data_IF_317104425768
#
_entry.id   IF_317104425768
#
_cell.length_a   1.000
_cell.length_b   1.000
_cell.length_c   1.000
_cell.angle_alpha   90.00
_cell.angle_beta   90.00
_cell.angle_gamma   90.00
#
_symmetry.space_group_name_H-M   'P 1'
#
loop_
_entity.id
_entity.type
_entity.pdbx_description
1 polymer ?
#
# COMPACT_ATOMS: atom_id res chain seq x y z
N UNK A 1 27.48 -9.68 -0.48
CA UNK A 1 26.36 -9.96 -0.05
C UNK A 1 25.48 -9.37 -0.38
N UNK A 2 24.41 -8.17 -1.19
CA UNK A 2 23.64 -7.45 -0.52
C UNK A 2 22.16 -8.35 0.30
N UNK A 3 22.79 -8.38 1.52
CA UNK A 3 21.21 -8.87 2.43
C UNK A 3 20.66 -8.41 1.72
N UNK A 4 19.34 -8.99 1.59
CA UNK A 4 17.66 -8.33 1.13
C UNK A 4 17.29 -7.93 2.38
N UNK A 5 16.73 -6.43 2.27
CA UNK A 5 16.09 -5.94 4.12
C UNK A 5 15.07 -6.68 4.62
N UNK A 6 15.04 -6.74 6.22
CA UNK A 6 14.30 -7.21 6.90
C UNK A 6 13.64 -5.93 7.01
N UNK A 7 11.72 -6.03 6.93
CA UNK A 7 11.16 -5.65 6.96
C UNK A 7 9.92 -5.93 7.70
N UNK A 8 9.37 -5.15 8.60
CA UNK A 8 7.65 -5.45 9.22
C UNK A 8 6.97 -4.22 8.87
N UNK A 9 6.20 -4.38 7.66
CA UNK A 9 4.72 -3.57 7.12
C UNK A 9 3.39 -3.87 7.77
N UNK A 10 3.02 -3.01 7.66
CA UNK A 10 1.18 -3.08 8.13
C UNK A 10 0.40 -2.22 7.24
N UNK A 11 -0.98 -2.72 6.56
CA UNK A 11 -1.78 -1.75 6.48
C UNK A 11 -2.97 -1.06 7.36
N UNK A 12 -3.38 0.23 7.09
CA UNK A 12 -4.47 0.67 8.22
C UNK A 12 -5.32 1.15 7.17
N UNK A 13 -6.69 1.13 7.35
CA UNK A 13 -8.21 1.06 6.69
C UNK A 13 -8.25 2.30 7.45
N UNK A 14 -8.99 3.35 6.40
CA UNK A 14 -8.98 4.50 7.27
C UNK A 14 -10.35 4.50 6.70
N UNK A 15 -11.82 3.62 6.40
CA UNK A 15 -13.15 4.04 6.43
C UNK A 15 -14.02 3.56 7.93
N UNK A 16 -12.96 2.73 8.69
CA UNK A 16 -13.51 2.21 9.90
C UNK A 16 -12.89 2.76 11.30
N UNK A 17 -13.89 3.24 12.25
CA UNK A 17 -13.77 3.85 13.05
C UNK A 17 -13.87 2.92 14.33
N UNK A 18 -13.07 2.57 14.74
CA UNK A 18 -13.20 1.28 16.11
C UNK A 18 -12.96 1.81 17.47
N UNK A 19 -13.16 1.52 18.39
CA UNK A 19 -15.12 1.65 18.54
C UNK A 19 -15.88 2.06 17.34
N UNK A 20 -17.05 1.73 17.11
CA UNK A 20 -18.31 2.44 16.06
C UNK A 20 -18.35 3.79 16.84
N UNK A 21 -18.29 5.16 16.20
CA UNK A 21 -18.93 6.11 16.59
C UNK A 21 -17.71 6.72 17.55
N UNK A 22 -16.33 6.58 17.47
CA UNK A 22 -14.82 7.21 17.42
C UNK A 22 -14.39 7.92 16.98
N UNK A 23 -13.83 9.16 16.97
CA UNK A 23 -13.23 9.18 15.83
C UNK A 23 -11.55 9.30 16.32
N UNK A 24 -10.94 10.00 15.32
CA UNK A 24 -9.37 9.45 15.04
C UNK A 24 -8.75 10.45 16.59
N UNK A 25 -9.59 11.43 17.26
CA UNK A 25 -9.06 11.98 18.32
C UNK A 25 -9.67 11.14 19.63
N UNK A 26 -10.45 10.40 19.94
CA UNK A 26 -11.10 10.24 21.07
C UNK A 26 -9.55 9.29 21.57
N UNK A 27 -9.63 9.21 22.84
CA UNK A 27 -8.82 9.08 23.51
C UNK A 27 -8.65 7.09 23.50
N UNK A 28 -10.11 6.55 23.02
CA UNK A 28 -10.51 4.67 23.02
C UNK A 28 -10.14 4.95 21.45
N UNK A 29 -9.83 5.30 20.59
CA UNK A 29 -10.25 5.29 19.77
C UNK A 29 -9.16 4.26 18.92
N UNK A 30 -9.25 2.98 18.23
CA UNK A 30 -7.64 2.44 17.60
C UNK A 30 -7.07 3.29 17.32
N UNK A 31 -7.06 4.74 16.55
CA UNK A 31 -5.94 5.27 16.19
C UNK A 31 -5.68 5.77 17.17
N UNK A 32 -6.01 6.35 18.20
CA UNK A 32 -4.90 6.93 19.24
C UNK A 32 -4.33 5.73 20.32
N UNK A 33 -4.98 4.55 20.12
CA UNK A 33 -3.96 3.24 20.27
C UNK A 33 -3.08 3.15 19.93
N UNK A 34 -2.98 3.61 18.66
CA UNK A 34 -1.54 3.18 17.77
C UNK A 34 -0.33 4.16 17.96
N UNK A 35 -1.17 5.23 18.48
CA UNK A 35 0.16 6.15 19.47
C UNK A 35 0.69 6.13 20.80
N UNK A 36 -0.76 5.54 21.39
CA UNK A 36 -0.06 5.64 23.13
C UNK A 36 0.13 3.85 23.33
N UNK A 37 0.67 3.19 22.58
CA UNK A 37 1.28 1.91 22.53
C UNK A 37 2.06 1.63 21.98
N UNK A 38 2.55 3.05 20.93
CA UNK A 38 3.69 3.15 20.41
C UNK A 38 3.81 2.05 19.24
N UNK A 39 2.79 1.45 18.37
CA UNK A 39 3.23 0.71 17.80
C UNK A 39 3.25 1.15 15.80
N UNK A 40 3.89 2.35 15.68
CA UNK A 40 4.39 3.29 14.50
C UNK A 40 6.00 3.10 14.94
N UNK A 41 6.29 2.72 16.19
CA UNK A 41 7.53 2.26 16.36
C UNK A 41 8.03 0.83 15.98
N UNK A 42 6.95 -0.32 15.47
CA UNK A 42 6.91 -1.84 15.13
C UNK A 42 6.36 -1.39 13.83
N UNK A 43 6.71 -0.60 12.66
CA UNK A 43 6.13 -0.08 11.54
C UNK A 43 7.38 0.07 10.40
N UNK A 44 7.81 -0.16 9.83
CA UNK A 44 8.91 0.12 8.65
C UNK A 44 8.27 0.99 7.36
N UNK A 45 7.34 0.31 7.27
CA UNK A 45 6.33 0.58 5.94
C UNK A 45 4.97 0.95 6.21
N UNK A 46 4.17 1.59 6.91
CA UNK A 46 2.57 2.30 6.80
C UNK A 46 1.69 2.21 5.64
N UNK A 47 0.95 1.19 5.46
CA UNK A 47 -0.04 1.32 3.79
C UNK A 47 -1.12 2.27 4.42
N UNK A 48 -1.31 2.98 3.75
CA UNK A 48 -2.92 3.75 4.01
C UNK A 48 -3.61 3.41 3.01
N UNK A 49 -5.22 2.31 2.96
CA UNK A 49 -6.18 2.08 2.76
C UNK A 49 -7.17 2.91 2.60
N UNK A 50 -7.80 3.57 1.43
CA UNK A 50 -7.54 3.06 0.10
C UNK A 50 -7.60 4.50 -0.86
N UNK A 51 -6.56 4.55 -1.70
CA UNK A 51 -6.56 5.32 -2.64
C UNK A 51 -7.69 5.03 -4.05
N UNK A 52 -8.28 5.60 -4.89
CA UNK A 52 -8.69 5.67 -6.22
C UNK A 52 -8.04 6.74 -6.79
N UNK A 53 -8.39 6.13 -8.39
CA UNK A 53 -7.62 7.15 -9.13
C UNK A 53 -8.70 7.89 -9.60
N UNK A 54 -8.67 9.39 -9.98
CA UNK A 54 -9.49 10.29 -10.57
C UNK A 54 -9.22 11.23 -11.98
N UNK A 55 -9.68 11.78 -12.70
CA UNK A 55 -9.11 12.83 -13.27
C UNK A 55 -9.41 13.72 -12.93
N UNK A 56 -7.81 14.42 -13.68
CA UNK A 56 -7.46 15.62 -12.74
C UNK A 56 -8.06 17.05 -13.09
N UNK A 57 -8.71 17.72 -12.25
CA UNK A 57 -9.85 18.61 -12.00
C UNK A 57 -9.61 19.25 -10.95
N UNK A 58 -9.93 20.93 -10.89
CA UNK A 58 -9.61 21.94 -9.80
C UNK A 58 -9.41 21.62 -8.50
N UNK A 59 -9.97 20.04 -8.13
CA UNK A 59 -9.67 19.93 -6.69
C UNK A 59 -9.04 18.45 -6.55
N UNK A 60 -8.27 18.09 -7.68
CA UNK A 60 -7.11 17.34 -7.16
C UNK A 60 -5.61 17.61 -7.05
N UNK A 61 -5.10 16.73 -6.92
CA UNK A 61 -3.52 17.30 -6.30
C UNK A 61 -2.61 16.41 -7.23
N UNK A 62 -2.14 16.70 -8.68
CA UNK A 62 -1.98 17.92 -8.91
C UNK A 62 -3.34 18.47 -9.38
N UNK A 63 -3.62 19.97 -9.63
CA UNK A 63 -4.58 20.50 -10.12
C UNK A 63 -4.31 21.24 -11.30
N UNK A 64 -5.23 21.95 -12.78
CA UNK A 64 -4.51 22.63 -13.32
C UNK A 64 -4.31 23.94 -13.20
N UNK A 65 -3.39 23.98 -13.58
CA UNK A 65 -2.69 23.85 -14.79
C UNK A 65 -1.13 23.12 -15.02
N UNK A 66 -0.89 22.49 -13.30
CA UNK A 66 0.29 21.89 -13.14
C UNK A 66 0.23 20.48 -13.98
N UNK A 67 -1.03 19.97 -13.73
CA UNK A 67 -1.82 18.41 -14.49
C UNK A 67 -2.31 18.69 -15.63
N UNK A 68 -2.43 17.85 -16.90
CA UNK A 68 -2.92 18.44 -17.79
C UNK A 68 -4.21 17.83 -17.66
N UNK A 69 -5.21 18.40 -18.24
CA UNK A 69 -6.93 18.38 -18.14
C UNK A 69 -7.07 16.64 -19.01
N UNK A 70 -7.74 15.52 -18.82
CA UNK A 70 -7.79 14.59 -19.31
C UNK A 70 -6.61 13.36 -18.68
N UNK A 71 -6.03 14.06 -17.69
CA UNK A 71 -5.11 13.04 -17.10
C UNK A 71 -5.70 12.60 -15.86
N UNK A 72 -5.01 11.80 -15.52
CA UNK A 72 -5.19 10.84 -14.33
C UNK A 72 -4.67 11.15 -13.09
N UNK A 73 -4.76 11.72 -11.82
CA UNK A 73 -3.82 11.27 -10.42
C UNK A 73 -4.78 10.28 -9.32
N UNK A 74 -4.36 10.43 -7.75
CA UNK A 74 -5.15 9.75 -6.73
C UNK A 74 -5.71 10.35 -5.92
N UNK A 75 -6.37 10.00 -5.48
CA UNK A 75 -7.43 10.68 -4.43
C UNK A 75 -7.76 9.67 -3.50
N UNK A 76 -7.08 10.22 -2.23
CA UNK A 76 -7.79 9.24 -0.76
C UNK A 76 -9.39 8.70 -0.71
N UNK A 77 -9.85 8.06 -1.09
CA UNK A 77 -10.87 7.04 -0.90
C UNK A 77 -12.25 8.14 0.05
N UNK A 78 -13.06 8.60 -0.16
CA UNK A 78 -14.36 9.09 0.76
C UNK A 78 -14.79 8.12 1.84
N UNK A 79 -14.54 8.53 2.41
CA UNK A 79 -15.81 8.11 4.31
C UNK A 79 -15.99 9.53 4.65
N UNK A 80 -17.05 9.03 5.74
CA UNK A 80 -17.42 10.70 6.61
C UNK A 80 -17.36 9.44 8.00
N UNK A 81 -16.57 10.45 8.51
CA UNK A 81 -16.18 9.85 10.07
C UNK A 81 -17.35 10.84 11.01
N UNK A 82 -17.66 10.70 12.36
CA UNK A 82 -18.25 11.64 13.46
C UNK A 82 -17.71 12.84 13.56
N UNK A 83 -18.30 13.42 13.46
CA UNK A 83 -17.94 15.40 13.79
C UNK A 83 -17.09 15.83 12.25
N UNK A 84 -18.37 15.19 11.01
CA UNK A 84 -17.51 15.81 9.62
C UNK A 84 -16.61 15.70 9.27
N UNK A 85 -15.56 14.75 9.63
CA UNK A 85 -14.19 14.17 9.17
C UNK A 85 -14.11 13.68 8.26
N UNK A 86 -12.80 13.11 7.62
CA UNK A 86 -12.81 12.46 6.10
C UNK A 86 -11.79 11.87 6.34
N UNK A 87 -11.62 10.39 5.70
CA UNK A 87 -10.17 9.83 5.40
C UNK A 87 -9.41 11.04 4.83
N UNK A 88 -9.22 12.03 4.68
CA UNK A 88 -8.36 12.40 4.29
C UNK A 88 -7.61 13.63 5.41
N UNK A 89 -8.64 14.21 6.65
CA UNK A 89 -8.08 14.56 7.38
C UNK A 89 -7.61 13.30 8.08
N UNK A 90 -7.90 11.81 8.35
CA UNK A 90 -7.16 11.37 8.82
C UNK A 90 -6.12 10.44 8.40
N UNK A 91 -5.92 10.90 7.63
CA UNK A 91 -4.85 10.94 6.68
C UNK A 91 -3.50 11.82 6.88
N UNK A 92 -3.95 12.57 6.97
CA UNK A 92 -3.06 14.07 7.13
C UNK A 92 -2.41 13.79 8.72
N UNK A 93 -3.27 13.40 9.73
CA UNK A 93 -3.14 13.27 10.98
C UNK A 93 -2.08 11.59 11.53
N UNK A 94 -2.30 10.78 10.59
CA UNK A 94 -1.54 9.40 10.58
C UNK A 94 -0.17 10.12 10.24
N UNK A 95 0.08 10.41 9.10
CA UNK A 95 0.92 10.99 8.66
C UNK A 95 2.27 11.87 9.44
N UNK A 96 1.06 12.69 10.55
CA UNK A 96 2.04 13.59 11.10
C UNK A 96 2.52 12.84 12.30
N UNK A 97 1.46 12.43 13.18
CA UNK A 97 1.82 11.39 14.54
C UNK A 97 2.44 10.26 14.33
N UNK A 98 2.67 9.26 13.23
CA UNK A 98 3.38 8.16 13.03
C UNK A 98 5.44 8.78 12.89
N UNK A 99 4.99 9.53 12.19
CA UNK A 99 6.76 10.49 12.21
C UNK A 99 7.08 10.70 13.24
N UNK A 100 5.85 11.65 13.96
CA UNK A 100 6.54 11.92 15.96
C UNK A 100 7.19 10.62 16.34
N UNK A 101 6.13 9.67 16.62
CA UNK A 101 6.67 8.50 16.95
C UNK A 101 7.78 7.66 16.81
N UNK A 102 7.87 7.18 15.33
CA UNK A 102 9.07 6.69 14.76
C UNK A 102 9.32 7.57 12.82
N UNK A 103 10.21 8.20 13.28
CA UNK A 103 10.82 9.01 12.37
C UNK A 103 11.21 8.46 10.99
N UNK A 104 11.89 7.66 10.96
CA UNK A 104 12.20 6.22 10.27
C UNK A 104 10.92 5.66 9.03
N UNK A 105 10.05 5.54 9.66
CA UNK A 105 8.29 5.28 8.88
C UNK A 105 7.83 5.67 7.53
N UNK A 106 8.32 4.74 6.48
CA UNK A 106 7.87 5.01 5.42
C UNK A 106 6.03 5.05 5.28
N UNK A 107 5.66 5.97 4.48
CA UNK A 107 3.96 5.90 4.42
C UNK A 107 3.89 5.78 3.15
N UNK A 108 3.23 4.85 2.63
CA UNK A 108 2.77 4.53 0.86
C UNK A 108 1.14 4.41 1.47
N UNK A 109 0.32 4.82 -0.10
CA UNK A 109 -0.61 4.71 -0.57
C UNK A 109 -0.85 3.54 -1.03
N UNK A 110 -2.28 2.76 -0.91
CA UNK A 110 -2.68 1.62 -1.87
C UNK A 110 -3.92 1.91 -2.73
N UNK A 111 -3.46 1.42 -3.75
CA UNK A 111 -4.52 2.21 -4.63
C UNK A 111 -5.54 0.34 -4.21
N UNK A 112 -6.88 0.86 -4.02
CA UNK A 112 -8.18 0.07 -4.12
C UNK A 112 -7.98 -0.93 -5.00
N UNK A 113 -8.50 -2.19 -5.19
CA UNK A 113 -8.50 -3.43 -5.65
C UNK A 113 -10.18 -3.43 -6.47
N UNK A 114 -11.03 -2.98 -5.40
CA UNK A 114 -12.75 -3.32 -5.49
C UNK A 114 -13.46 -2.85 -6.87
N UNK A 115 -12.91 -1.76 -7.61
CA UNK A 115 -13.06 -0.89 -8.31
C UNK A 115 -12.24 -1.38 -10.05
N UNK A 116 -12.99 -2.51 -10.62
CA UNK A 116 -12.01 -2.89 -11.71
C UNK A 116 -11.13 -1.74 -13.25
N UNK A 117 -11.84 -0.85 -13.12
CA UNK A 117 -11.35 0.41 -13.75
C UNK A 117 -10.37 1.30 -13.38
N UNK A 118 -10.11 1.88 -12.59
CA UNK A 118 -9.12 1.98 -11.06
C UNK A 118 -8.22 2.69 -12.34
N UNK A 119 -7.44 1.44 -13.11
CA UNK A 119 -6.51 1.33 -13.92
C UNK A 119 -6.43 1.86 -15.12
N UNK A 120 -7.48 0.80 -15.84
CA UNK A 120 -7.82 1.30 -16.97
C UNK A 120 -8.04 2.59 -17.57
N UNK A 121 -9.11 3.04 -16.82
CA UNK A 121 -9.27 4.53 -16.86
C UNK A 121 -8.41 5.35 -17.27
N UNK A 122 -7.09 5.24 -16.94
CA UNK A 122 -6.36 5.87 -16.89
C UNK A 122 -6.12 5.86 -18.03
N UNK A 123 -6.33 5.03 -19.35
CA UNK A 123 -6.10 4.82 -20.88
C UNK A 123 -7.26 5.11 -21.62
N UNK A 124 -8.62 4.39 -21.26
CA UNK A 124 -9.62 4.27 -22.12
C UNK A 124 -10.46 5.76 -21.87
N UNK A 125 -10.35 6.10 -20.90
CA UNK A 125 -11.15 7.93 -20.96
C UNK A 125 -9.96 8.91 -20.95
N UNK A 126 -8.69 8.81 -21.53
CA UNK A 126 -8.33 9.98 -21.73
C UNK A 126 -7.56 10.29 -23.07
N UNK A 127 -7.66 11.22 -23.35
CA UNK A 127 -7.47 12.03 -24.66
C UNK A 127 -6.03 11.47 -25.05
N UNK A 128 -5.16 10.80 -24.37
CA UNK A 128 -3.54 11.05 -24.76
C UNK A 128 -3.43 9.31 -25.24
N UNK A 129 -2.15 9.21 -26.00
CA UNK A 129 -2.08 7.97 -26.71
C UNK A 129 -1.24 7.27 -25.64
N UNK A 130 -1.59 5.84 -24.93
CA UNK A 130 -1.40 4.79 -23.89
C UNK A 130 0.10 5.81 -22.94
N UNK A 131 0.82 5.37 -23.70
CA UNK A 131 2.52 5.95 -23.15
C UNK A 131 2.01 7.27 -22.65
N UNK A 132 2.22 8.30 -23.40
CA UNK A 132 1.73 9.22 -22.64
C UNK A 132 0.41 9.49 -21.85
N UNK A 133 -0.14 8.71 -21.49
CA UNK A 133 -1.36 8.55 -20.51
C UNK A 133 -0.59 8.24 -19.07
N UNK A 134 0.24 7.38 -19.16
CA UNK A 134 1.18 6.43 -18.21
C UNK A 134 2.09 7.27 -17.39
N UNK A 135 2.92 8.37 -18.65
CA UNK A 135 3.70 9.15 -18.41
C UNK A 135 3.18 10.29 -17.47
N UNK A 136 1.83 10.95 -17.81
CA UNK A 136 1.12 11.58 -17.00
C UNK A 136 1.08 11.63 -15.43
N UNK A 137 0.27 9.67 -15.78
CA UNK A 137 -0.35 9.54 -14.66
C UNK A 137 1.19 9.57 -13.29
N UNK A 138 2.49 8.93 -14.17
CA UNK A 138 3.33 9.06 -13.32
C UNK A 138 3.84 9.94 -12.48
N UNK A 139 3.97 11.12 -13.52
CA UNK A 139 4.04 12.48 -13.32
C UNK A 139 3.31 13.06 -12.27
N UNK A 140 2.07 13.21 -11.83
CA UNK A 140 0.99 13.31 -11.27
C UNK A 140 1.06 12.18 -9.87
N UNK A 141 1.19 11.49 -9.59
CA UNK A 141 1.77 10.49 -8.45
C UNK A 141 2.62 11.45 -7.58
N UNK A 142 4.10 11.05 -8.89
CA UNK A 142 4.94 11.97 -7.74
C UNK A 142 4.98 13.24 -7.23
N UNK A 143 3.36 13.86 -7.93
CA UNK A 143 3.65 15.28 -7.26
C UNK A 143 2.55 15.30 -5.92
N UNK A 144 1.58 14.09 -6.38
CA UNK A 144 0.98 14.05 -5.76
C UNK A 144 1.53 13.31 -3.59
N UNK A 145 2.13 12.57 -4.07
CA UNK A 145 3.37 11.91 -3.28
C UNK A 145 3.89 13.07 -2.28
N UNK A 146 4.42 13.89 -3.06
CA UNK A 146 5.53 15.19 -2.65
C UNK A 146 4.69 15.84 -2.10
N UNK A 147 3.14 16.35 -2.35
CA UNK A 147 2.28 17.07 -1.60
C UNK A 147 1.68 16.62 -0.50
N UNK A 148 1.71 15.28 -0.29
CA UNK A 148 0.93 14.71 1.07
C UNK A 148 1.96 14.39 1.93
N UNK A 149 3.62 14.49 1.40
CA UNK A 149 4.69 13.89 1.90
C UNK A 149 4.90 12.09 1.91
N UNK A 150 4.09 11.61 1.26
CA UNK A 150 4.34 10.03 1.29
C UNK A 150 5.46 9.15 0.50
N UNK A 151 5.71 8.14 0.70
CA UNK A 151 7.26 7.55 0.70
C UNK A 151 6.92 6.11 -0.50
N UNK A 152 5.86 6.29 -0.92
CA UNK A 152 5.68 5.68 -2.44
C UNK A 152 4.12 5.48 -2.07
N UNK A 153 3.77 4.19 -3.25
CA UNK A 153 2.99 3.91 -3.77
C UNK A 153 2.26 1.81 -4.24
N UNK A 154 1.28 1.62 -4.06
CA UNK A 154 1.18 -0.11 -3.64
C UNK A 154 0.07 0.03 -3.86
N UNK A 155 -0.14 -1.21 -5.16
CA UNK A 155 -0.80 -1.88 -5.71
C UNK A 155 -1.93 -3.05 -5.18
N UNK A 156 -2.95 -2.89 -4.56
CA UNK A 156 -3.93 -3.80 -4.09
C UNK A 156 -4.45 -5.20 -5.37
N UNK A 157 -3.58 -6.21 -5.50
CA UNK A 157 -3.50 -6.77 -6.95
C UNK A 157 -4.13 -7.63 -7.29
N UNK A 158 -6.12 -7.33 -7.17
CA UNK A 158 -6.74 -8.37 -6.82
C UNK A 158 -8.11 -8.33 -8.04
N UNK A 159 -8.98 -9.40 -8.10
CA UNK A 159 -10.21 -9.25 -9.12
C UNK A 159 -11.02 -8.27 -8.12
N UNK A 160 -11.75 -7.15 -9.13
CA UNK A 160 -11.86 -7.24 -10.37
C UNK A 160 -10.34 -6.57 -10.73
N UNK A 161 -9.84 -6.04 -10.49
CA UNK A 161 -8.21 -4.95 -10.97
C UNK A 161 -7.76 -5.70 -11.76
N UNK A 162 -7.09 -6.65 -11.21
CA UNK A 162 -5.71 -7.72 -11.64
C UNK A 162 -6.69 -8.36 -13.00
N UNK A 163 -7.95 -8.49 -13.59
CA UNK A 163 -8.96 -8.65 -14.87
C UNK A 163 -8.83 -7.79 -15.63
N UNK A 164 -9.40 -6.44 -15.14
CA UNK A 164 -9.66 -5.34 -16.32
C UNK A 164 -8.97 -4.66 -16.39
N UNK A 165 -7.49 -4.62 -15.70
CA UNK A 165 -6.39 -4.25 -16.42
C UNK A 165 -5.58 -4.99 -17.48
N UNK A 166 -5.57 -4.48 -18.71
CA UNK A 166 -4.80 -5.09 -19.42
C UNK A 166 -3.11 -5.32 -19.05
N UNK A 167 -2.57 -6.47 -19.73
CA UNK A 167 -1.13 -6.72 -19.21
C UNK A 167 -0.30 -5.46 -19.36
N UNK A 168 -0.82 -4.82 -20.98
CA UNK A 168 -0.01 -3.69 -21.63
C UNK A 168 -0.37 -2.47 -20.65
N UNK A 169 -1.28 -2.16 -20.46
CA UNK A 169 -1.95 -0.89 -19.25
C UNK A 169 -0.34 -0.82 -17.51
N UNK A 170 -1.09 -2.37 -17.47
CA UNK A 170 -0.39 -3.02 -16.27
C UNK A 170 1.33 -2.24 -16.54
N UNK A 171 1.81 -3.00 -17.34
CA UNK A 171 3.70 -2.96 -18.10
C UNK A 171 3.74 -1.39 -18.25
N UNK A 172 3.00 -0.82 -19.23
CA UNK A 172 3.27 0.96 -19.09
C UNK A 172 3.43 1.68 -18.09
N UNK A 173 2.13 0.96 -17.01
CA UNK A 173 2.05 2.11 -15.52
C UNK A 173 3.52 1.69 -14.74
N UNK A 174 3.63 0.38 -14.54
CA UNK A 174 4.66 -0.09 -13.57
C UNK A 174 6.42 0.61 -14.04
N UNK A 175 6.34 0.27 -15.74
CA UNK A 175 7.55 1.11 -16.33
C UNK A 175 7.71 2.49 -16.06
N UNK A 176 6.49 3.59 -16.25
CA UNK A 176 6.23 4.87 -16.44
C UNK A 176 6.32 5.37 -14.37
N UNK A 177 5.80 4.34 -13.57
CA UNK A 177 5.84 4.94 -12.04
C UNK A 177 6.98 4.47 -11.73
N UNK A 178 7.99 3.19 -12.04
CA UNK A 178 9.42 3.35 -11.39
C UNK A 178 10.24 3.79 -12.07
N UNK A 179 10.01 3.95 -13.58
CA UNK A 179 11.20 5.35 -14.12
C UNK A 179 11.21 6.54 -13.54
N UNK A 180 9.92 7.13 -12.94
CA UNK A 180 9.54 8.95 -12.19
C UNK A 180 10.41 8.18 -10.92
N UNK A 181 10.45 7.60 -10.45
CA UNK A 181 10.72 7.54 -8.70
C UNK A 181 12.14 6.95 -9.04
N UNK A 182 12.90 6.09 -9.56
CA UNK A 182 14.46 6.53 -9.92
C UNK A 182 14.96 7.86 -10.04
N UNK A 183 13.89 8.11 -10.81
CA UNK A 183 14.67 9.79 -11.24
C UNK A 183 14.45 11.16 -9.86
N UNK A 184 14.00 10.38 -8.72
CA UNK A 184 14.26 11.17 -7.53
C UNK A 184 15.65 11.08 -7.22
N UNK A 185 15.80 11.94 -7.39
CA UNK A 185 17.61 12.39 -5.96
C UNK A 185 17.28 12.70 -4.93
N UNK A 186 15.87 13.95 -4.57
CA UNK A 186 16.41 14.01 -3.07
C UNK A 186 15.53 13.09 -1.82
N UNK A 187 14.35 11.74 -2.79
CA UNK A 187 13.27 11.00 -1.88
C UNK A 187 13.56 9.82 -3.16
N UNK A 188 13.68 8.86 -2.16
CA UNK A 188 13.77 7.40 -2.06
C UNK A 188 11.75 6.83 -2.52
N UNK A 189 11.17 7.01 -3.84
CA UNK A 189 10.05 6.14 -3.13
C UNK A 189 9.86 4.76 -3.34
N UNK A 190 9.09 4.00 -2.75
CA UNK A 190 9.04 2.88 -2.78
C UNK A 190 7.52 2.40 -3.83
N UNK A 191 7.81 1.41 -4.61
CA UNK A 191 6.72 0.57 -5.17
C UNK A 191 6.44 -0.73 -5.39
N UNK A 192 5.53 -1.07 -4.56
CA UNK A 192 5.17 -2.40 -4.51
C UNK A 192 3.73 -3.02 -4.98
N UNK A 193 3.53 -4.45 -5.00
CA UNK A 193 2.48 -5.04 -5.34
C UNK A 193 1.79 -5.38 -3.98
N UNK A 194 0.61 -5.70 -3.66
CA UNK A 194 -0.16 -6.98 -3.12
C UNK A 194 -0.92 -7.60 -3.26
N UNK A 195 -0.38 -8.87 -4.39
CA UNK A 195 -1.54 -9.43 -5.40
C UNK A 195 -1.90 -10.58 -4.24
N UNK A 196 -3.32 -10.88 -4.66
CA UNK A 196 -3.82 -11.92 -4.39
C UNK A 196 -4.23 -13.06 -5.54
N UNK A 197 -3.94 -12.65 -6.87
CA UNK A 197 -3.52 -13.38 -7.66
C UNK A 197 -2.13 -13.00 -8.87
N UNK A 198 -2.36 -13.91 -9.59
CA UNK A 198 -1.11 -13.65 -10.59
C UNK A 198 -2.03 -11.77 -11.86
N UNK A 199 -3.18 -12.68 -12.47
CA UNK A 199 -3.88 -11.70 -13.21
C UNK A 199 -3.14 -11.47 -14.19
N UNK A 200 -3.71 -10.27 -14.91
CA UNK A 200 -2.58 -9.61 -15.95
C UNK A 200 -1.32 -9.12 -15.73
N UNK A 201 -0.85 -8.94 -14.87
CA UNK A 201 0.63 -9.02 -14.63
C UNK A 201 1.93 -8.80 -15.80
N UNK A 202 2.48 -7.77 -16.04
CA UNK A 202 3.89 -8.19 -16.72
C UNK A 202 5.14 -8.16 -15.48
N UNK A 203 5.50 -9.68 -15.72
CA UNK A 203 6.38 -10.17 -14.73
C UNK A 203 8.02 -9.47 -15.10
N UNK A 204 8.52 -8.57 -16.02
CA UNK A 204 9.43 -8.32 -16.56
C UNK A 204 9.29 -6.90 -15.88
N UNK A 205 8.14 -6.31 -16.08
CA UNK A 205 8.11 -4.37 -15.27
C UNK A 205 8.37 -4.88 -13.59
N UNK A 206 7.16 -5.91 -12.83
CA UNK A 206 7.69 -6.21 -12.09
C UNK A 206 8.37 -6.19 -11.26
N UNK A 207 9.46 -7.42 -12.32
CA UNK A 207 11.44 -7.80 -11.90
C UNK A 207 11.77 -6.37 -11.42
N UNK A 208 11.77 -5.95 -12.40
CA UNK A 208 12.64 -4.53 -12.41
C UNK A 208 12.22 -3.01 -11.83
N UNK A 209 10.98 -3.09 -11.67
CA UNK A 209 10.55 -1.45 -10.81
C UNK A 209 9.69 -2.08 -9.46
N UNK A 210 9.47 -3.38 -9.13
CA UNK A 210 8.96 -3.54 -7.66
C UNK A 210 10.07 -3.51 -6.67
N UNK A 211 10.07 -3.14 -4.99
CA UNK A 211 10.98 -3.19 -4.23
C UNK A 211 10.81 -4.71 -3.66
N UNK A 212 9.31 -5.02 -3.36
CA UNK A 212 8.75 -6.37 -2.95
C UNK A 212 7.37 -6.40 -3.20
N UNK A 213 7.18 -7.70 -3.08
CA UNK A 213 5.70 -8.49 -3.61
C UNK A 213 5.20 -8.72 -1.97
N UNK A 214 4.03 -8.09 -1.47
CA UNK A 214 3.01 -8.55 -0.23
C UNK A 214 2.25 -9.52 -0.82
N UNK A 215 2.75 -10.73 -0.75
CA UNK A 215 1.46 -12.16 -0.90
C UNK A 215 0.97 -12.37 0.21
N UNK A 216 -0.60 -12.38 -0.08
CA UNK A 216 -1.43 -12.38 0.75
C UNK A 216 -2.02 -14.27 0.96
N UNK A 217 -0.82 -14.60 1.90
CA UNK A 217 -0.56 -16.05 1.96
C UNK A 217 -1.37 -16.31 2.94
N UNK A 218 -2.31 -15.05 3.68
CA UNK A 218 -3.85 -15.87 4.69
C UNK A 218 -5.19 -15.77 3.69
N UNK A 219 -4.96 -15.42 2.58
CA UNK A 219 -6.15 -15.80 1.80
C UNK A 219 -6.57 -17.10 1.74
N UNK A 220 -5.58 -17.91 1.22
CA UNK A 220 -6.06 -19.22 1.06
C UNK A 220 -6.19 -19.80 -0.19
N UNK A 221 -5.81 -18.67 -1.56
CA UNK A 221 -5.70 -18.74 -2.46
C UNK A 221 -4.44 -18.16 -3.34
N UNK A 222 -3.47 -17.58 -2.55
CA UNK A 222 -2.57 -16.80 -2.87
C UNK A 222 -1.20 -18.24 -3.11
N UNK A 223 -0.97 -18.39 -4.19
CA UNK A 223 0.08 -19.23 -4.72
C UNK A 223 1.75 -18.60 -5.08
N UNK A 224 2.55 -18.50 -4.15
CA UNK A 224 3.96 -18.53 -4.60
C UNK A 224 4.63 -19.01 -6.20
N UNK A 225 3.93 -19.99 -6.30
CA UNK A 225 4.35 -20.97 -7.36
C UNK A 225 3.77 -20.57 -8.63
N UNK A 226 2.79 -19.92 -8.65
CA UNK A 226 1.93 -19.09 -9.77
C UNK A 226 2.78 -18.34 -10.18
N UNK A 227 3.08 -17.30 -9.04
CA UNK A 227 4.21 -16.02 -9.85
C UNK A 227 5.60 -16.57 -10.23
N UNK A 228 5.96 -17.15 -9.50
CA UNK A 228 7.24 -17.65 -10.44
C UNK A 228 7.08 -18.39 -11.21
N UNK A 229 6.12 -19.31 -11.72
CA UNK A 229 5.67 -20.22 -13.29
C UNK A 229 5.45 -19.02 -14.24
N UNK A 230 4.48 -17.53 -14.15
CA UNK A 230 4.39 -15.97 -14.64
C UNK A 230 5.99 -15.62 -14.93
N UNK A 231 7.10 -16.02 -14.22
CA UNK A 231 8.49 -14.93 -14.39
C UNK A 231 8.53 -14.30 -13.35
N UNK A 232 7.81 -14.02 -12.77
CA UNK A 232 7.73 -13.01 -11.25
C UNK A 232 9.13 -13.75 -10.21
N UNK A 233 10.12 -12.75 -10.28
CA UNK A 233 11.41 -13.12 -9.24
C UNK A 233 11.23 -13.32 -7.90
N UNK A 234 11.27 -14.56 -7.12
CA UNK A 234 11.18 -15.00 -5.56
C UNK A 234 11.21 -14.31 -4.91
N UNK A 235 12.80 -13.56 -5.13
CA UNK A 235 13.46 -13.24 -4.04
C UNK A 235 12.60 -11.51 -3.88
N UNK A 236 11.68 -11.27 -4.51
CA UNK A 236 11.16 -9.88 -4.20
C UNK A 236 9.68 -10.43 -3.40
N UNK A 237 9.26 -11.94 -2.95
CA UNK A 237 8.14 -11.89 -2.18
C UNK A 237 8.72 -11.97 -0.87
N UNK A 238 7.43 -11.21 0.06
CA UNK A 238 7.18 -10.66 1.07
C UNK A 238 6.20 -11.75 1.91
N UNK A 239 5.92 -11.87 2.97
CA UNK A 239 4.39 -12.58 3.61
C UNK A 239 4.14 -12.05 4.20
N UNK A 240 2.32 -12.02 3.73
CA UNK A 240 1.55 -11.24 4.12
C UNK A 240 1.26 -12.32 5.24
N UNK A 241 1.00 -11.66 6.51
CA UNK A 241 -0.02 -11.74 7.69
C UNK A 241 -1.15 -11.19 7.91
N UNK A 242 -1.90 -11.98 8.72
CA UNK A 242 -3.39 -11.72 9.29
C UNK A 242 -3.33 -11.59 10.46
N UNK A 243 -4.21 -10.66 11.18
CA UNK A 243 -4.19 -10.68 13.01
C UNK A 243 -5.18 -9.94 13.14
N UNK A 244 -6.29 -9.77 11.65
CA UNK A 244 -7.54 -9.50 11.99
C UNK A 244 -8.72 -10.66 12.40
N UNK A 245 -9.67 -10.66 13.18
CA UNK A 245 -10.36 -11.75 13.66
C UNK A 245 -9.74 -13.03 14.10
N UNK A 246 -8.31 -12.13 14.87
CA UNK A 246 -7.68 -13.66 15.49
C UNK A 246 -7.10 -14.37 14.43
N UNK A 247 -7.23 -14.33 13.67
CA UNK A 247 -6.59 -15.26 12.63
C UNK A 247 -5.42 -16.32 12.88
N UNK A 248 -4.24 -15.44 12.91
CA UNK A 248 -3.23 -15.77 13.34
C UNK A 248 -2.24 -14.70 14.30
N UNK A 249 -1.56 -15.73 15.25
CA UNK A 249 -0.51 -15.19 16.24
C UNK A 249 0.95 -14.51 15.49
N UNK A 250 1.50 -13.08 15.68
CA UNK A 250 2.97 -13.53 15.39
C UNK A 250 3.80 -14.35 15.16
N UNK A 251 4.05 -14.85 16.22
CA UNK A 251 4.77 -16.31 16.55
C UNK A 251 4.02 -17.07 15.57
N UNK A 252 2.58 -17.58 15.15
CA UNK A 252 1.87 -18.51 14.08
C UNK A 252 2.94 -18.13 12.82
N UNK A 253 2.24 -16.53 12.54
CA UNK A 253 2.97 -15.92 11.33
C UNK A 253 4.51 -16.22 11.13
N UNK A 254 5.60 -16.11 11.77
CA UNK A 254 7.05 -15.78 11.60
C UNK A 254 6.91 -17.33 11.68
N UNK A 255 6.51 -18.62 12.33
CA UNK A 255 6.84 -19.83 12.26
C UNK A 255 6.26 -20.48 11.09
N UNK A 256 5.23 -20.29 10.58
CA UNK A 256 4.49 -20.85 9.01
C UNK A 256 5.57 -20.10 8.27
N UNK A 257 6.37 -18.67 7.76
CA UNK A 257 7.22 -18.39 7.40
C UNK A 257 8.39 -19.01 7.61
N UNK A 258 9.07 -18.97 8.28
CA UNK A 258 10.50 -19.55 8.65
C UNK A 258 10.31 -21.28 8.18
N UNK A 259 9.10 -22.21 8.10
CA UNK A 259 9.20 -23.24 8.06
C UNK A 259 8.76 -23.41 6.29
N UNK A 260 8.15 -22.12 5.89
CA UNK A 260 7.45 -22.87 4.41
C UNK A 260 8.02 -21.59 3.06
N UNK A 261 9.04 -20.54 3.57
CA UNK A 261 8.85 -20.09 2.74
C UNK A 261 10.78 -19.14 2.83
N UNK A 262 10.66 -18.88 3.79
CA UNK A 262 12.26 -18.37 4.94
C UNK A 262 12.08 -16.63 3.99
N UNK A 263 10.57 -15.83 3.79
CA UNK A 263 10.39 -14.17 3.39
C UNK A 263 11.39 -13.69 4.65
N UNK A 264 12.01 -12.83 4.34
CA UNK A 264 12.78 -11.56 4.78
C UNK A 264 11.78 -10.64 5.53
N UNK A 265 10.60 -9.81 4.30
CA UNK A 265 9.76 -9.51 4.68
C UNK A 265 8.80 -9.57 5.13
N UNK A 266 7.89 -8.54 6.14
CA UNK A 266 6.46 -9.67 6.90
C UNK A 266 5.59 -7.93 6.29
N UNK A 267 4.30 -7.97 5.91
CA UNK A 267 3.40 -7.41 5.60
C UNK A 267 1.99 -7.72 6.64
N UNK A 268 1.24 -6.98 6.92
CA UNK A 268 0.39 -7.48 7.77
C UNK A 268 -0.83 -6.73 7.75
N UNK A 269 -1.73 -7.28 7.62
CA UNK A 269 -3.12 -6.86 7.22
C UNK A 269 -4.17 -7.16 8.28
N UNK A 270 -4.30 -6.39 8.98
CA UNK A 270 -4.04 -4.91 9.07
C UNK A 270 -4.28 -4.11 11.28
N UNK A 271 -3.86 -3.16 11.31
CA UNK A 271 -3.99 -2.15 12.20
C UNK A 271 -5.00 -1.77 13.30
N UNK A 272 -6.51 -1.67 12.48
CA UNK A 272 -7.35 -0.95 12.79
C UNK A 272 -8.78 -1.64 12.99
N UNK A 273 -8.88 -2.30 12.90
CA UNK A 273 -10.03 -3.84 12.72
C UNK A 273 -10.79 -3.36 14.21
N UNK A 274 -12.18 -4.27 14.43
CA UNK A 274 -12.97 -4.60 15.25
C UNK A 274 -11.78 -5.28 16.94
N UNK A 275 -10.99 -5.73 16.26
CA UNK A 275 -10.04 -6.35 17.34
C UNK A 275 -8.35 -6.06 17.62
N UNK A 276 -8.36 -4.69 16.66
CA UNK A 276 -7.52 -3.51 16.64
C UNK A 276 -6.14 -3.69 17.77
N UNK A 277 -7.11 -3.61 19.50
CA UNK A 277 -6.23 -3.99 20.78
C UNK A 277 -5.35 -5.50 20.32
N UNK A 278 -5.13 -6.40 19.63
CA UNK A 278 -5.20 -7.62 19.54
C UNK A 278 -3.97 -7.88 18.21
N UNK A 279 -4.13 -7.48 17.02
CA UNK A 279 -3.73 -6.77 15.99
C UNK A 279 -2.75 -6.15 16.86
N UNK A 280 -2.55 -5.09 17.19
CA UNK A 280 -1.45 -3.88 17.56
C UNK A 280 -0.44 -4.98 18.15
N UNK A 281 -0.89 -5.29 19.49
CA UNK A 281 -0.01 -6.05 19.98
C UNK A 281 0.83 -7.45 19.25
N UNK A 282 0.10 -8.30 18.29
CA UNK A 282 0.76 -9.04 17.39
C UNK A 282 1.81 -8.38 16.75
N UNK A 283 1.82 -7.05 15.94
CA UNK A 283 2.40 -6.34 15.30
C UNK A 283 3.42 -6.26 15.91
N UNK A 284 3.65 -5.56 16.84
CA UNK A 284 4.42 -5.54 17.99
C UNK A 284 5.42 -6.82 18.32
N UNK A 285 4.96 -8.00 18.83
CA UNK A 285 5.34 -8.69 18.66
C UNK A 285 6.11 -9.46 17.29
N UNK A 286 5.61 -9.37 15.88
CA UNK A 286 6.31 -9.83 14.57
C UNK A 286 7.48 -8.78 14.80
N UNK A 287 7.79 -7.50 15.11
CA UNK A 287 8.54 -6.87 14.86
C UNK A 287 9.65 -7.52 15.72
N UNK A 288 9.17 -7.90 16.88
CA UNK A 288 10.53 -8.30 17.92
C UNK A 288 10.82 -9.64 17.50
N UNK A 289 10.25 -10.60 16.95
CA UNK A 289 10.38 -11.53 16.11
C UNK A 289 11.61 -11.26 15.55
N UNK A 290 11.50 -10.29 14.17
CA UNK A 290 12.14 -10.68 13.06
C UNK A 290 13.48 -9.60 13.69
N UNK A 291 13.47 -8.62 14.38
CA UNK A 291 14.59 -7.89 14.77
C UNK A 291 15.05 -8.22 16.35
N UNK A 292 15.65 -9.41 16.21
CA UNK A 292 15.69 -9.73 17.84
C UNK A 292 17.04 -8.64 18.42
N UNK A 293 16.68 -8.36 19.76
CA UNK A 293 17.66 -7.75 20.29
C UNK A 293 19.39 -8.75 20.28
#
# INVERSE_FOLDING_TARGET
>A
MTTTPRMVNAWIFLNEDEPPNTTYSDPSSCYQSLITRDVYGAVDVLYLCFATTVPVGPHTVPSPPQAPAGSYTLQMGAASHPKHLTNQDYMDWIIRDARVTNPEIRIAMTLNWGDGALLSAIFDNSPFPPEQAAEHFATNLVAYLRHYGLDGFDLDWESPLCDDTTQEQFRLLVIAIGSHFEAQTDRKYILTLSPAAVGHLDAPAVNRYMDFINLQLYSGFTDPAAFTAAGVDPGLFAYGAKFESSYQTAKGAYDDNTAHYGYSIFTCWRLNSDNYAFEQTQQKALHALVFPD
#
